data_IF_672893044847
#
_entry.id   IF_672893044847
#
_cell.length_a   1.000
_cell.length_b   1.000
_cell.length_c   1.000
_cell.angle_alpha   90.00
_cell.angle_beta   90.00
_cell.angle_gamma   90.00
#
_symmetry.space_group_name_H-M   'P 1'
#
loop_
_entity.id
_entity.type
_entity.pdbx_description
1 polymer ?
#
# COMPACT_ATOMS: atom_id res chain seq x y z
N UNK A 1 -8.77 3.86 -34.20
CA UNK A 1 -9.27 3.28 -32.89
C UNK A 1 -9.30 4.96 -32.62
N UNK A 2 -10.43 5.37 -31.40
CA UNK A 2 -9.72 6.09 -30.82
C UNK A 2 -9.16 6.20 -28.80
N UNK A 3 -8.36 6.92 -28.79
CA UNK A 3 -7.08 7.60 -28.08
C UNK A 3 -8.10 6.66 -26.65
N UNK A 4 -9.25 7.16 -26.30
CA UNK A 4 -10.32 6.17 -25.33
C UNK A 4 -10.34 4.97 -25.49
N UNK A 5 -10.83 4.07 -26.12
CA UNK A 5 -10.37 3.04 -27.35
C UNK A 5 -8.88 2.38 -26.81
N UNK A 6 -7.88 3.32 -26.91
CA UNK A 6 -6.63 2.41 -26.91
C UNK A 6 -6.15 2.37 -25.43
N UNK A 7 -6.87 3.64 -24.50
CA UNK A 7 -6.51 3.25 -23.13
C UNK A 7 -7.76 2.10 -22.61
N UNK A 8 -8.49 1.84 -23.34
CA UNK A 8 -9.54 0.49 -22.55
C UNK A 8 -8.67 -0.78 -23.01
N UNK A 9 -8.38 -0.64 -23.71
CA UNK A 9 -7.64 -2.09 -24.12
C UNK A 9 -6.24 -2.42 -23.31
N UNK A 10 -6.09 -1.36 -23.31
CA UNK A 10 -4.52 -0.93 -22.41
C UNK A 10 -5.19 -1.42 -20.69
N UNK A 11 -5.81 -0.61 -20.35
CA UNK A 11 -6.46 -1.69 -18.79
C UNK A 11 -6.95 -2.67 -19.00
N UNK A 12 -7.79 -3.38 -20.02
CA UNK A 12 -8.39 -4.62 -19.87
C UNK A 12 -7.21 -5.66 -19.88
N UNK A 13 -6.09 -5.21 -20.10
CA UNK A 13 -5.48 -6.06 -20.50
C UNK A 13 -4.38 -6.42 -18.98
N UNK A 14 -4.87 -5.48 -18.19
CA UNK A 14 -3.99 -5.35 -16.75
C UNK A 14 -4.67 -6.15 -16.02
N UNK A 15 -6.18 -6.44 -16.27
CA UNK A 15 -7.84 -6.55 -15.45
C UNK A 15 -8.31 -5.39 -14.61
N UNK A 16 -7.75 -4.03 -14.63
CA UNK A 16 -8.55 -2.85 -14.97
C UNK A 16 -10.07 -2.49 -15.05
N UNK A 17 -10.82 -2.92 -14.39
CA UNK A 17 -12.12 -2.30 -14.83
C UNK A 17 -12.24 -0.82 -15.86
N UNK A 18 -13.12 -0.66 -16.93
CA UNK A 18 -13.41 0.83 -16.96
C UNK A 18 -14.32 0.53 -17.91
N UNK A 19 -15.16 2.06 -17.89
CA UNK A 19 -16.44 2.27 -18.39
C UNK A 19 -16.18 3.31 -19.12
N UNK A 20 -17.07 3.77 -20.62
CA UNK A 20 -16.99 4.81 -21.43
C UNK A 20 -17.86 5.60 -21.36
N UNK A 21 -18.07 6.84 -21.33
CA UNK A 21 -19.66 7.56 -21.27
C UNK A 21 -19.40 8.80 -22.02
N UNK A 22 -19.75 9.16 -23.15
CA UNK A 22 -19.61 9.85 -24.14
C UNK A 22 -17.77 10.04 -24.48
N UNK A 23 -17.63 11.67 -24.40
CA UNK A 23 -15.99 11.43 -24.03
C UNK A 23 -15.21 11.33 -23.14
N UNK A 24 -16.01 10.84 -21.96
CA UNK A 24 -14.63 10.73 -20.63
C UNK A 24 -15.12 9.03 -20.33
N UNK A 25 -13.74 8.55 -19.69
CA UNK A 25 -13.66 7.02 -19.35
C UNK A 25 -13.18 7.42 -17.83
N UNK A 26 -14.63 6.32 -17.21
CA UNK A 26 -14.18 6.20 -15.93
C UNK A 26 -13.77 4.98 -15.49
N UNK A 27 -12.82 4.65 -14.45
CA UNK A 27 -11.98 3.65 -13.79
C UNK A 27 -12.41 3.77 -12.53
N UNK A 28 -12.92 2.92 -11.98
CA UNK A 28 -13.55 2.64 -10.42
C UNK A 28 -12.42 2.16 -9.92
N UNK A 29 -12.12 2.57 -8.57
CA UNK A 29 -10.67 2.40 -7.98
C UNK A 29 -11.12 1.92 -6.58
N UNK A 30 -12.31 2.33 -5.80
CA UNK A 30 -12.93 1.94 -4.62
C UNK A 30 -14.31 2.19 -4.92
N UNK A 31 -15.50 1.72 -3.48
CA UNK A 31 -16.78 2.35 -4.12
C UNK A 31 -16.94 3.71 -3.62
N UNK A 32 -16.00 4.48 -3.40
CA UNK A 32 -16.36 6.12 -3.25
C UNK A 32 -15.66 6.88 -4.06
N UNK A 33 -14.48 6.13 -4.45
CA UNK A 33 -13.32 6.65 -5.59
C UNK A 33 -13.12 6.06 -7.12
N UNK A 34 -12.89 7.11 -7.90
CA UNK A 34 -12.69 6.69 -9.22
C UNK A 34 -11.99 7.76 -10.03
N UNK A 35 -11.20 7.59 -10.98
CA UNK A 35 -10.16 8.23 -12.05
C UNK A 35 -10.85 8.19 -13.43
N UNK A 36 -10.81 9.68 -14.15
CA UNK A 36 -11.92 10.18 -14.67
C UNK A 36 -10.70 10.41 -15.96
N UNK A 37 -10.44 9.77 -17.18
CA UNK A 37 -9.64 10.47 -18.26
C UNK A 37 -10.93 10.90 -18.99
N UNK A 38 -10.57 12.40 -19.30
CA UNK A 38 -10.90 13.18 -20.02
C UNK A 38 -10.60 14.12 -21.30
N UNK A 39 -10.44 13.55 -22.95
CA UNK A 39 -10.10 13.76 -23.67
C UNK A 39 -9.84 15.11 -23.92
N UNK A 40 -8.53 15.60 -24.34
CA UNK A 40 -8.09 17.47 -24.36
C UNK A 40 -7.96 17.31 -26.01
N UNK A 41 -7.15 16.18 -27.30
CA UNK A 41 -6.84 16.70 -27.94
C UNK A 41 -7.19 14.97 -28.66
N UNK A 42 -7.53 14.83 -30.03
CA UNK A 42 -8.20 13.57 -30.81
C UNK A 42 -6.69 13.38 -31.48
N UNK A 43 -5.96 14.37 -32.14
CA UNK A 43 -5.22 14.51 -33.06
C UNK A 43 -4.10 14.36 -32.53
N UNK A 44 -3.62 14.70 -31.26
CA UNK A 44 -2.03 14.51 -30.41
C UNK A 44 -2.86 13.51 -29.04
N UNK A 45 -2.68 12.29 -29.20
CA UNK A 45 -3.19 11.44 -28.22
C UNK A 45 -3.22 11.84 -26.69
N UNK A 46 -4.28 12.88 -25.81
CA UNK A 46 -3.60 13.22 -24.62
C UNK A 46 -5.43 13.61 -24.19
N UNK A 47 -5.07 13.38 -22.42
CA UNK A 47 -6.07 12.82 -21.67
C UNK A 47 -5.67 13.71 -20.49
N UNK A 48 -6.79 14.68 -19.76
CA UNK A 48 -7.03 15.06 -18.33
C UNK A 48 -6.96 13.78 -17.54
N UNK A 49 -6.40 13.77 -16.71
CA UNK A 49 -6.65 12.63 -15.36
C UNK A 49 -7.16 12.90 -14.46
N UNK A 50 -8.52 13.07 -14.04
CA UNK A 50 -9.16 13.71 -12.74
C UNK A 50 -9.25 12.05 -11.49
N UNK A 51 -9.25 12.75 -10.23
CA UNK A 51 -9.51 12.04 -8.86
C UNK A 51 -11.13 12.46 -9.01
N UNK A 52 -12.03 11.65 -8.62
CA UNK A 52 -13.25 12.29 -8.20
C UNK A 52 -13.92 11.06 -7.29
N UNK A 53 -14.89 11.66 -7.15
CA UNK A 53 -16.19 10.70 -5.64
C UNK A 53 -16.67 10.24 -6.64
N UNK A 54 -17.03 8.78 -6.57
CA UNK A 54 -17.70 7.65 -7.70
C UNK A 54 -19.54 8.46 -7.56
N UNK A 55 -20.13 8.89 -6.10
CA UNK A 55 -21.78 8.88 -5.83
C UNK A 55 -21.93 10.34 -6.45
N UNK A 56 -21.36 11.23 -6.60
CA UNK A 56 -21.52 12.46 -7.17
C UNK A 56 -22.77 12.71 -8.19
N UNK A 57 -23.64 13.34 -7.88
CA UNK A 57 -24.85 13.17 -8.62
C UNK A 57 -24.31 14.22 -9.98
N UNK A 58 -24.69 14.66 -11.14
CA UNK A 58 -24.92 15.57 -11.96
C UNK A 58 -25.00 16.67 -11.46
N UNK A 59 -26.02 16.95 -11.00
CA UNK A 59 -26.80 18.15 -10.29
C UNK A 59 -25.73 18.63 -8.88
N UNK A 60 -24.57 17.95 -8.48
CA UNK A 60 -23.83 18.60 -7.40
C UNK A 60 -23.14 19.61 -7.63
N UNK A 61 -22.98 20.82 -7.37
CA UNK A 61 -22.47 22.43 -7.77
C UNK A 61 -20.83 22.03 -7.03
N UNK A 62 -20.87 21.01 -6.56
CA UNK A 62 -19.42 20.88 -5.65
C UNK A 62 -18.67 19.69 -6.20
N UNK A 63 -18.75 19.41 -7.49
CA UNK A 63 -18.11 18.42 -8.42
C UNK A 63 -16.56 18.99 -7.67
N UNK A 64 -15.93 17.93 -6.90
CA UNK A 64 -14.85 18.30 -6.97
C UNK A 64 -13.64 16.93 -7.62
N UNK A 65 -13.78 17.45 -9.05
CA UNK A 65 -12.48 16.29 -9.24
C UNK A 65 -11.32 17.19 -9.29
N UNK A 66 -10.13 16.48 -8.67
CA UNK A 66 -8.56 16.90 -8.69
C UNK A 66 -8.02 16.06 -10.05
N UNK A 67 -7.40 17.24 -11.11
CA UNK A 67 -6.82 16.71 -11.90
C UNK A 67 -5.60 16.21 -11.31
N UNK A 68 -5.13 15.42 -11.13
CA UNK A 68 -3.77 14.54 -10.54
C UNK A 68 -2.79 14.37 -11.92
N UNK A 69 -3.32 14.11 -13.18
CA UNK A 69 -1.90 14.22 -14.60
C UNK A 69 -2.53 14.43 -15.48
N UNK A 70 -1.87 14.38 -16.49
CA UNK A 70 -1.83 14.54 -18.20
C UNK A 70 -0.83 13.18 -18.64
N UNK A 71 -1.96 12.51 -19.64
CA UNK A 71 -1.27 11.24 -20.37
C UNK A 71 -1.30 11.70 -21.49
N UNK A 72 -0.38 11.00 -21.99
CA UNK A 72 -0.16 11.48 -23.54
C UNK A 72 0.02 10.23 -24.49
N UNK A 73 -0.47 9.00 -23.56
CA UNK A 73 -0.64 7.29 -24.46
C UNK A 73 -1.03 6.50 -23.09
N UNK A 74 -1.56 5.55 -23.78
CA UNK A 74 -2.49 4.27 -23.30
C UNK A 74 -1.54 3.68 -21.86
N UNK A 75 -0.23 3.49 -22.59
CA UNK A 75 0.23 3.09 -21.43
C UNK A 75 0.56 4.30 -20.27
N UNK A 76 0.31 5.50 -20.47
CA UNK A 76 0.54 6.39 -19.23
C UNK A 76 -0.79 6.45 -18.51
N UNK A 77 -1.79 6.02 -19.21
CA UNK A 77 -3.11 5.88 -18.40
C UNK A 77 -3.38 4.53 -17.62
N UNK A 78 -2.42 3.48 -18.07
CA UNK A 78 -2.41 2.39 -17.22
C UNK A 78 -1.40 2.76 -15.64
N UNK A 79 -0.42 3.44 -16.38
CA UNK A 79 0.37 3.69 -15.26
C UNK A 79 -0.23 4.70 -14.06
N UNK A 80 -0.98 5.56 -14.61
CA UNK A 80 -1.57 6.59 -13.79
C UNK A 80 -3.05 5.64 -13.17
N UNK A 81 -3.28 4.63 -13.42
CA UNK A 81 -4.14 4.99 -12.83
C UNK A 81 -3.54 3.14 -11.23
N UNK A 82 -2.55 2.55 -11.64
CA UNK A 82 -1.99 1.70 -10.81
C UNK A 82 -1.11 2.61 -9.90
N UNK A 83 -1.08 3.74 -9.82
CA UNK A 83 -0.32 3.97 -8.93
C UNK A 83 -1.44 4.74 -7.42
N UNK A 84 -2.43 4.73 -8.07
CA UNK A 84 -3.71 5.17 -7.45
C UNK A 84 -4.37 4.00 -6.31
N UNK A 85 -4.57 2.86 -7.50
CA UNK A 85 -4.70 1.20 -6.96
C UNK A 85 -3.78 0.94 -5.36
N UNK A 86 -2.14 1.29 -5.77
CA UNK A 86 -1.41 0.87 -4.93
C UNK A 86 -1.34 1.99 -3.84
N UNK A 87 -1.79 3.01 -3.69
CA UNK A 87 -1.91 3.96 -2.74
C UNK A 87 -2.72 3.65 -2.10
N UNK A 88 -4.16 2.78 -2.20
CA UNK A 88 -5.63 2.71 -1.39
C UNK A 88 -4.80 1.49 -1.45
N UNK A 89 -4.63 0.20 -1.95
CA UNK A 89 -4.15 -1.19 -1.09
C UNK A 89 -2.98 -0.49 0.29
N UNK A 90 -2.32 0.33 -0.04
CA UNK A 90 -1.59 0.45 1.32
C UNK A 90 -2.05 0.99 2.07
N UNK A 91 -3.23 1.63 2.29
CA UNK A 91 -4.46 1.87 3.15
C UNK A 91 -5.20 0.80 3.39
N UNK A 92 -5.35 0.09 2.67
CA UNK A 92 -6.02 -1.60 3.11
C UNK A 92 -5.16 -2.46 3.80
N UNK A 93 -4.08 -2.60 3.57
CA UNK A 93 -3.13 -2.83 4.54
C UNK A 93 -2.91 -2.32 5.55
N UNK A 94 -2.96 -1.27 5.87
CA UNK A 94 -2.90 -0.44 7.17
C UNK A 94 -4.06 -0.66 8.05
N UNK A 95 -4.81 -1.25 7.65
CA UNK A 95 -6.59 -0.59 8.13
C UNK A 95 -6.71 -2.57 8.40
N UNK A 96 -6.73 -3.53 7.78
CA UNK A 96 -6.30 -4.96 8.06
C UNK A 96 -5.00 -5.16 9.00
N UNK A 97 -4.20 -4.60 9.24
CA UNK A 97 -3.33 -5.08 10.23
C UNK A 97 -3.40 -4.44 11.76
N UNK A 98 -4.27 -2.87 11.71
CA UNK A 98 -4.28 -2.24 12.56
C UNK A 98 -5.86 -2.94 13.33
N UNK A 99 -6.82 -3.26 12.49
CA UNK A 99 -8.14 -4.12 12.74
C UNK A 99 -7.85 -5.73 13.14
N UNK A 100 -6.29 -6.23 13.22
CA UNK A 100 -6.39 -7.64 12.79
C UNK A 100 -7.61 -8.52 12.57
N UNK A 101 -7.83 -8.09 11.42
CA UNK A 101 -8.47 -8.60 10.48
C UNK A 101 -8.61 -10.00 9.53
N UNK A 102 -7.47 -10.56 9.71
CA UNK A 102 -6.98 -12.02 9.63
C UNK A 102 -6.76 -12.72 10.69
N UNK A 103 -7.52 -14.24 10.89
CA UNK A 103 -7.51 -14.91 12.14
C UNK A 103 -5.91 -15.34 12.16
N UNK A 104 -4.88 -15.45 11.70
CA UNK A 104 -3.60 -15.92 11.90
C UNK A 104 -3.12 -14.72 12.48
N UNK A 105 -3.36 -13.48 12.19
CA UNK A 105 -2.88 -12.29 13.27
C UNK A 105 -3.79 -11.68 14.41
N UNK A 106 -4.65 -12.42 14.57
CA UNK A 106 -5.45 -11.84 15.91
C UNK A 106 -4.60 -12.19 17.20
N UNK A 107 -3.49 -12.66 17.50
CA UNK A 107 -2.87 -12.34 18.67
C UNK A 107 -1.74 -11.10 18.63
N UNK A 108 -1.53 -10.89 17.46
CA UNK A 108 -1.12 -9.78 17.37
C UNK A 108 -2.09 -8.02 17.53
N UNK A 109 -1.23 -6.70 18.24
CA UNK A 109 -1.84 -5.85 18.28
C UNK A 109 -1.29 -5.11 17.65
N UNK A 110 -1.42 -4.27 16.44
CA UNK A 110 -0.62 -3.34 16.08
C UNK A 110 -0.82 -1.65 16.57
N UNK A 111 0.33 -1.19 16.38
CA UNK A 111 -0.18 0.11 16.45
C UNK A 111 0.84 1.61 15.62
N UNK A 112 0.19 2.26 15.13
CA UNK A 112 0.64 3.56 13.85
C UNK A 112 1.68 3.72 14.49
N UNK A 113 3.16 3.90 14.37
CA UNK A 113 4.16 4.93 14.77
C UNK A 113 4.30 6.48 14.61
N UNK A 114 4.49 6.90 15.19
CA UNK A 114 4.66 8.48 15.91
C UNK A 114 4.93 9.64 14.85
N UNK A 115 5.90 8.98 14.35
CA UNK A 115 7.14 9.95 13.63
C UNK A 115 6.90 8.92 11.72
N UNK A 116 6.78 7.98 11.64
CA UNK A 116 6.75 7.46 10.10
C UNK A 116 5.36 6.75 10.16
N UNK A 117 4.57 7.52 9.33
CA UNK A 117 2.98 7.23 8.93
C UNK A 117 3.06 6.06 7.92
N UNK A 118 3.49 5.49 7.86
CA UNK A 118 3.99 4.30 6.62
C UNK A 118 4.64 2.95 7.71
N UNK A 119 4.87 3.31 9.20
CA UNK A 119 4.96 1.90 10.07
C UNK A 119 3.98 1.93 10.82
N UNK A 120 3.47 0.50 10.92
CA UNK A 120 2.73 -0.02 12.08
C UNK A 120 3.68 -1.20 12.77
N UNK A 121 3.79 -1.22 14.17
CA UNK A 121 4.36 -2.16 15.21
C UNK A 121 3.59 -2.95 15.98
N UNK A 122 4.21 -3.99 16.28
CA UNK A 122 2.84 -4.87 17.49
C UNK A 122 4.02 -4.92 17.78
N UNK A 123 4.11 -5.33 19.99
CA UNK A 123 4.92 -6.18 20.46
C UNK A 123 4.90 -7.49 20.52
N UNK A 124 5.82 -8.14 20.39
CA UNK A 124 5.65 -10.10 20.38
C UNK A 124 7.20 -10.49 21.37
N UNK A 125 6.91 -11.33 21.88
CA UNK A 125 8.11 -11.81 22.68
C UNK A 125 8.10 -11.11 24.02
N UNK A 126 9.17 -10.82 24.72
CA UNK A 126 9.46 -10.39 25.95
C UNK A 126 9.35 -8.57 25.74
N UNK A 127 10.40 -8.42 24.67
CA UNK A 127 10.47 -6.75 24.64
C UNK A 127 10.94 -6.69 23.20
N UNK A 128 10.58 -7.74 22.03
CA UNK A 128 10.81 -7.63 20.56
C UNK A 128 9.49 -6.67 20.59
N UNK A 129 9.42 -6.47 18.84
CA UNK A 129 8.27 -6.00 18.03
C UNK A 129 8.82 -6.18 16.82
N UNK A 130 7.07 -6.40 16.27
CA UNK A 130 7.67 -6.69 14.99
C UNK A 130 6.94 -5.40 14.06
N UNK A 131 8.00 -4.51 12.87
CA UNK A 131 7.73 -3.66 12.55
C UNK A 131 6.90 -4.05 10.96
N UNK A 132 5.92 -3.54 10.27
CA UNK A 132 5.71 -3.28 9.31
C UNK A 132 5.86 -2.01 8.48
N UNK A 133 6.35 -1.44 7.31
CA UNK A 133 6.69 -0.43 7.37
C UNK A 133 5.70 -1.10 5.08
N UNK A 134 4.95 0.17 5.00
CA UNK A 134 3.98 -0.29 4.00
C UNK A 134 4.08 1.06 2.62
N UNK A 135 4.75 0.79 2.19
CA UNK A 135 4.91 1.99 0.79
C UNK A 135 4.22 1.68 -0.51
N UNK A 136 4.35 2.25 -1.24
CA UNK A 136 4.52 2.42 -3.07
C UNK A 136 5.73 2.01 -3.73
N UNK A 137 5.91 0.71 -3.98
CA UNK A 137 7.06 0.36 -4.91
C UNK A 137 6.94 0.19 -6.27
N UNK A 138 7.09 1.04 -7.42
CA UNK A 138 6.90 0.38 -8.95
C UNK A 138 5.66 0.41 -9.17
N UNK A 139 3.96 1.41 -8.35
CA UNK A 139 2.65 0.74 -8.50
C UNK A 139 2.67 -0.12 -8.19
N UNK A 140 2.62 -0.93 -6.69
CA UNK A 140 3.02 -1.84 -6.41
C UNK A 140 2.88 -1.29 -4.93
N UNK A 141 1.75 -1.65 -4.10
CA UNK A 141 1.77 -1.87 -2.67
C UNK A 141 2.57 -2.94 -1.77
N UNK A 142 3.96 -2.66 -1.63
CA UNK A 142 5.13 -3.63 -0.54
C UNK A 142 4.72 -2.79 0.51
N UNK A 143 4.87 -4.02 1.47
CA UNK A 143 4.93 -4.42 3.02
C UNK A 143 6.63 -4.80 3.07
N UNK A 144 7.18 -4.25 3.58
CA UNK A 144 8.32 -4.37 4.32
C UNK A 144 8.34 -4.77 5.81
N UNK A 145 9.03 -6.17 6.28
CA UNK A 145 8.59 -6.96 7.72
C UNK A 145 9.97 -7.00 8.43
N UNK A 146 10.21 -6.49 9.58
CA UNK A 146 11.10 -6.24 10.08
C UNK A 146 11.09 -6.77 11.50
N UNK A 147 12.30 -7.57 12.18
CA UNK A 147 11.76 -7.77 14.19
C UNK A 147 13.27 -7.12 14.49
N UNK A 148 12.11 -6.70 15.44
CA UNK A 148 13.77 -5.23 16.04
C UNK A 148 13.41 -6.34 17.58
N UNK A 149 14.14 -5.63 18.02
CA UNK A 149 14.54 -5.65 19.90
C UNK A 149 15.00 -4.24 20.17
N UNK A 150 14.40 -3.70 20.27
CA UNK A 150 14.71 -2.59 20.99
C UNK A 150 16.10 -2.32 21.96
N UNK A 151 16.93 -1.17 21.73
CA UNK A 151 18.06 -1.17 22.87
C UNK A 151 17.51 -1.40 23.99
N UNK A 152 18.26 -1.17 25.44
CA UNK A 152 17.47 -0.98 26.93
C UNK A 152 18.01 0.17 27.26
N UNK A 153 18.77 1.41 26.78
CA UNK A 153 18.88 2.91 26.74
C UNK A 153 18.45 3.11 25.51
N UNK A 154 18.07 4.80 25.15
CA UNK A 154 18.17 5.76 23.90
C UNK A 154 19.97 5.29 23.49
N UNK A 155 20.81 5.21 24.16
CA UNK A 155 21.98 5.25 23.71
C UNK A 155 22.31 4.00 22.85
N UNK A 156 21.68 2.73 23.34
CA UNK A 156 22.16 1.79 22.21
C UNK A 156 21.74 1.66 21.28
N UNK A 157 21.92 0.99 20.25
CA UNK A 157 21.53 1.06 18.85
C UNK A 157 20.33 -0.87 19.26
N UNK A 158 19.53 -0.43 17.83
CA UNK A 158 18.49 -1.76 17.76
C UNK A 158 18.96 -2.52 17.44
N UNK A 159 18.69 -3.58 17.89
CA UNK A 159 18.82 -5.24 16.79
C UNK A 159 17.66 -5.67 15.86
N UNK A 160 18.44 -5.55 14.73
CA UNK A 160 16.96 -5.44 13.51
C UNK A 160 17.14 -6.88 12.30
N UNK A 161 16.21 -7.48 12.88
CA UNK A 161 16.51 -8.77 11.27
C UNK A 161 15.53 -8.41 10.65
N UNK A 162 15.82 -8.70 9.02
CA UNK A 162 14.75 -7.62 8.01
C UNK A 162 14.52 -9.55 7.82
N UNK A 163 13.03 -9.41 7.71
CA UNK A 163 12.55 -10.54 7.21
C UNK A 163 11.89 -10.22 5.81
N UNK A 164 11.72 -9.35 5.21
CA UNK A 164 11.61 -9.26 3.64
C UNK A 164 10.61 -8.16 3.18
N UNK A 165 10.15 -8.13 2.08
CA UNK A 165 9.16 -7.38 1.57
C UNK A 165 8.13 -8.10 1.22
N UNK A 166 6.65 -7.51 1.05
CA UNK A 166 5.26 -9.03 0.64
C UNK A 166 4.87 -7.85 -0.05
N UNK A 167 4.33 -8.15 -1.56
CA UNK A 167 3.41 -7.50 -2.12
C UNK A 167 1.80 -8.65 -2.05
N UNK A 168 1.92 -9.60 -1.64
CA UNK A 168 1.03 -10.25 -1.58
C UNK A 168 0.46 -10.25 0.53
N UNK A 169 -1.07 -9.73 0.17
CA UNK A 169 -1.46 -9.61 1.95
C UNK A 169 -1.42 -10.83 2.75
N UNK A 170 -1.83 -11.94 1.97
CA UNK A 170 -1.89 -13.79 2.63
C UNK A 170 -0.54 -14.04 3.12
N UNK A 171 0.64 -13.64 2.09
CA UNK A 171 1.88 -13.88 2.33
C UNK A 171 2.39 -13.27 3.61
N UNK A 172 1.94 -12.18 3.54
CA UNK A 172 2.55 -11.37 5.23
C UNK A 172 1.71 -11.92 6.08
N UNK A 173 0.37 -11.65 5.96
CA UNK A 173 0.00 -12.46 7.22
C UNK A 173 0.27 -14.09 7.82
N UNK A 174 0.88 -14.49 6.85
CA UNK A 174 1.95 -16.01 7.06
C UNK A 174 2.68 -15.42 8.10
N UNK A 175 3.24 -14.40 7.77
CA UNK A 175 4.88 -13.86 7.85
C UNK A 175 4.20 -14.09 9.35
N UNK A 176 4.10 -12.84 9.18
CA UNK A 176 3.72 -12.12 10.82
C UNK A 176 3.28 -13.28 11.63
N UNK A 177 2.30 -14.39 11.55
CA UNK A 177 2.12 -15.29 12.57
C UNK A 177 3.00 -16.17 13.01
N UNK A 178 4.28 -16.56 11.84
CA UNK A 178 5.34 -17.07 12.28
C UNK A 178 6.26 -16.55 13.14
N UNK A 179 6.32 -15.09 13.20
CA UNK A 179 7.32 -14.01 13.62
C UNK A 179 6.45 -14.01 15.27
N UNK A 180 5.05 -14.50 15.57
CA UNK A 180 4.63 -14.23 16.53
C UNK A 180 4.74 -15.60 17.45
N UNK A 181 4.58 -16.83 16.52
CA UNK A 181 5.08 -17.90 16.76
C UNK A 181 6.72 -18.30 17.38
N UNK A 182 7.55 -17.63 16.66
CA UNK A 182 9.25 -17.52 16.85
C UNK A 182 9.63 -16.53 17.94
N UNK A 183 9.18 -15.76 18.21
CA UNK A 183 9.34 -14.21 18.79
C UNK A 183 10.43 -14.66 19.76
N UNK A 184 10.18 -15.68 20.66
CA UNK A 184 10.84 -16.08 22.02
C UNK A 184 12.45 -16.41 21.27
N UNK A 185 12.39 -17.26 20.43
CA UNK A 185 13.42 -17.69 19.59
C UNK A 185 14.59 -16.92 19.51
N UNK A 186 14.00 -16.12 18.35
CA UNK A 186 14.54 -15.07 17.59
C UNK A 186 15.26 -13.72 18.85
N UNK A 187 14.09 -13.08 19.02
CA UNK A 187 14.59 -12.48 20.32
C UNK A 187 16.09 -13.21 21.90
N UNK A 188 15.81 -13.84 21.90
CA UNK A 188 17.37 -15.06 22.32
C UNK A 188 18.32 -15.04 21.92
N UNK A 189 18.50 -15.07 20.45
CA UNK A 189 19.34 -15.43 19.65
C UNK A 189 19.91 -13.83 19.38
N UNK A 190 18.99 -12.77 19.00
CA UNK A 190 20.07 -11.09 19.21
C UNK A 190 20.05 -10.44 20.01
N UNK A 191 19.81 -11.18 21.04
CA UNK A 191 20.99 -10.62 22.36
C UNK A 191 22.04 -9.95 21.82
N UNK A 192 22.67 -9.03 22.52
CA UNK A 192 23.90 -7.87 22.40
C UNK A 192 24.95 -8.75 22.31
N UNK A 193 26.20 -9.29 21.31
CA UNK A 193 27.22 -9.86 21.96
C UNK A 193 28.01 -9.59 22.69
N UNK A 194 27.62 -8.42 23.52
CA UNK A 194 28.59 -7.67 24.38
C UNK A 194 28.48 -8.34 25.71
N UNK A 195 27.42 -9.08 25.91
CA UNK A 195 26.67 -9.98 27.14
C UNK A 195 27.41 -11.69 27.47
N UNK A 196 28.68 -11.47 26.91
CA UNK A 196 29.80 -12.81 27.34
C UNK A 196 30.24 -11.80 29.20
N UNK A 197 30.15 -12.34 29.93
CA UNK A 197 30.68 -12.05 31.30
C UNK A 197 31.93 -12.97 31.51
N UNK A 198 32.83 -13.00 30.93
CA UNK A 198 34.33 -13.63 30.71
C UNK A 198 35.50 -13.48 30.23
N UNK A 199 36.00 -12.54 30.53
CA UNK A 199 37.73 -12.97 31.49
C UNK A 199 38.26 -12.13 31.94
#
# INVERSE_FOLDING_TARGET
>A
MSFLEDIAAALDREGIESRVHDDTMFVPITPEIEIQFVVIDEQLPAANVYIAAADVDEDDEDFEAALVAVIFSAEDAVSAVAEHIATDEVVTVFRSLLEAADERIAGLEFFPDAENHQLVFAEVGTEAEVHVEVEVIDATATAHVQFVVPGDDEEADSEELDLGSFTDIDRLFDVLNLVADQAEDWESQMLPLDDEPGQ
#
